data_IF_882706127699
#
_entry.id   IF_882706127699
#
_cell.length_a   1.000
_cell.length_b   1.000
_cell.length_c   1.000
_cell.angle_alpha   90.00
_cell.angle_beta   90.00
_cell.angle_gamma   90.00
#
_symmetry.space_group_name_H-M   'P 1'
#
loop_
_entity.id
_entity.type
_entity.pdbx_description
1 polymer ?
#
# COMPACT_ATOMS: atom_id res chain seq x y z
N UNK A 1 23.51 1.43 8.18
CA UNK A 1 22.51 1.48 7.19
C UNK A 1 23.11 1.52 5.65
N UNK A 2 24.05 1.82 5.42
CA UNK A 2 24.67 2.32 4.20
C UNK A 2 24.60 1.60 3.17
N UNK A 3 24.53 -0.19 3.13
CA UNK A 3 24.36 -0.77 2.62
C UNK A 3 23.09 -0.65 1.44
N UNK A 4 22.03 -0.46 2.69
CA UNK A 4 20.68 -0.55 2.52
C UNK A 4 20.42 1.38 1.25
N UNK A 5 20.91 1.66 2.10
CA UNK A 5 20.84 3.05 1.45
C UNK A 5 21.18 2.90 -0.51
N UNK A 6 22.26 2.31 -0.52
CA UNK A 6 23.10 2.09 -1.91
C UNK A 6 22.01 1.35 -2.56
N UNK A 7 21.39 0.19 -2.11
CA UNK A 7 20.47 -0.93 -3.00
C UNK A 7 19.42 0.31 -3.31
N UNK A 8 18.71 1.02 -2.34
CA UNK A 8 17.60 2.09 -2.86
C UNK A 8 17.98 2.54 -4.05
N UNK A 9 19.14 3.19 -3.95
CA UNK A 9 19.36 4.44 -4.75
C UNK A 9 19.74 3.40 -6.06
N UNK A 10 20.16 1.98 -6.19
CA UNK A 10 20.15 1.60 -7.31
C UNK A 10 19.14 0.87 -7.87
N UNK A 11 18.05 0.77 -7.14
CA UNK A 11 16.41 0.56 -7.14
C UNK A 11 15.95 1.51 -8.07
N UNK A 12 16.09 2.74 -8.04
CA UNK A 12 15.26 4.35 -8.05
C UNK A 12 16.23 4.50 -9.57
N UNK A 13 17.01 3.68 -9.60
CA UNK A 13 17.79 4.57 -10.70
C UNK A 13 17.64 4.15 -12.20
N UNK A 14 17.18 4.11 -13.39
CA UNK A 14 16.52 3.64 -14.46
C UNK A 14 17.61 2.71 -15.03
N UNK A 15 19.13 2.95 -14.85
CA UNK A 15 20.11 2.42 -15.48
C UNK A 15 20.51 1.23 -14.58
N UNK A 16 20.09 1.34 -13.00
CA UNK A 16 20.67 0.11 -12.16
C UNK A 16 19.61 -1.23 -11.48
N UNK A 17 18.12 -0.36 -12.48
CA UNK A 17 16.88 -1.50 -11.54
C UNK A 17 16.90 -2.52 -11.95
N UNK A 18 17.01 -3.10 -13.38
CA UNK A 18 17.21 -4.52 -13.52
C UNK A 18 18.17 -5.21 -12.78
N UNK A 19 19.20 -4.98 -12.33
CA UNK A 19 20.27 -5.79 -11.45
C UNK A 19 20.33 -5.25 -9.56
N UNK A 20 19.66 -4.47 -9.17
CA UNK A 20 19.18 -4.05 -7.99
C UNK A 20 18.78 -5.29 -6.80
N UNK A 21 19.01 -5.37 -5.80
CA UNK A 21 18.50 -6.18 -4.79
C UNK A 21 17.31 -5.89 -4.14
N UNK A 22 17.18 -4.13 -4.49
CA UNK A 22 16.28 -3.46 -3.91
C UNK A 22 15.46 -2.83 -5.17
N UNK A 23 14.50 -3.71 -5.01
CA UNK A 23 13.91 -2.64 -6.68
C UNK A 23 13.15 -1.29 -6.29
N UNK A 24 12.56 -0.71 -5.31
CA UNK A 24 11.91 0.08 -5.46
C UNK A 24 10.68 0.70 -6.64
N UNK A 25 9.82 -0.33 -6.65
CA UNK A 25 8.56 -0.66 -7.88
C UNK A 25 8.00 0.54 -7.34
N UNK A 26 7.47 1.54 -8.58
CA UNK A 26 6.29 2.25 -7.70
C UNK A 26 4.41 1.78 -7.93
N UNK A 27 4.30 2.68 -6.54
CA UNK A 27 3.01 1.63 -5.90
C UNK A 27 1.95 3.22 -6.84
N UNK A 28 2.39 3.53 -7.87
CA UNK A 28 1.50 4.98 -7.85
C UNK A 28 0.88 5.53 -7.11
N UNK A 29 0.37 5.32 -5.87
CA UNK A 29 0.25 6.44 -4.85
C UNK A 29 0.74 7.63 -4.77
N UNK A 30 0.21 8.51 -4.84
CA UNK A 30 0.63 10.14 -5.15
C UNK A 30 0.89 10.93 -4.30
N UNK A 31 -0.39 10.76 -3.47
CA UNK A 31 -0.56 11.24 -1.85
C UNK A 31 -1.34 10.53 -1.12
N UNK A 32 -0.95 10.98 -0.07
CA UNK A 32 -1.41 10.52 1.77
C UNK A 32 -2.65 11.04 1.38
N UNK A 33 -3.81 10.18 2.11
CA UNK A 33 -4.72 10.61 2.70
C UNK A 33 -4.71 11.91 3.63
N UNK A 34 -5.95 13.25 3.34
CA UNK A 34 -6.24 14.28 3.41
C UNK A 34 -7.50 14.11 4.62
N UNK A 35 -8.20 13.36 4.52
CA UNK A 35 -9.10 13.18 5.91
C UNK A 35 -10.58 13.88 4.45
N UNK A 36 -10.86 14.25 3.67
CA UNK A 36 -11.86 14.42 2.16
C UNK A 36 -12.13 13.38 1.84
N UNK A 37 -11.81 11.72 1.84
CA UNK A 37 -12.28 11.09 1.53
C UNK A 37 -13.90 10.14 1.95
N UNK A 38 -14.75 10.01 1.01
CA UNK A 38 -15.86 9.20 2.08
C UNK A 38 -16.17 8.47 0.50
N UNK A 39 -17.47 7.45 1.40
CA UNK A 39 -17.64 6.58 0.71
C UNK A 39 -17.86 5.57 0.62
N UNK A 40 -17.99 4.07 0.23
CA UNK A 40 -18.28 2.77 0.55
C UNK A 40 -17.09 2.31 -0.44
N UNK A 41 -16.13 1.52 0.34
CA UNK A 41 -15.22 0.77 -0.99
C UNK A 41 -15.13 -0.93 -0.31
N UNK A 42 -14.68 -1.24 -1.16
CA UNK A 42 -14.42 -3.04 -1.33
C UNK A 42 -13.07 -2.94 -1.25
N UNK A 43 -12.57 -4.06 -0.08
CA UNK A 43 -10.96 -4.13 0.17
C UNK A 43 -10.82 -5.72 0.10
N UNK A 44 -9.02 -6.22 -0.62
CA UNK A 44 -9.24 -7.74 -0.26
C UNK A 44 -8.06 -7.46 0.36
N UNK A 45 -8.00 -8.72 1.37
CA UNK A 45 -6.85 -8.86 2.05
C UNK A 45 -6.60 -10.11 1.47
N UNK A 46 -5.42 -10.34 0.54
CA UNK A 46 -4.59 -11.93 0.28
C UNK A 46 -3.44 -11.37 0.18
N UNK A 47 -2.95 -12.97 1.14
CA UNK A 47 -1.32 -12.79 1.05
C UNK A 47 -0.35 -13.36 2.52
N UNK A 48 -1.76 -13.69 3.54
CA UNK A 48 -1.36 -13.96 4.61
C UNK A 48 -2.04 -15.45 4.87
N UNK A 49 -2.49 -15.67 6.15
CA UNK A 49 -3.28 -17.54 5.88
C UNK A 49 -4.26 -17.27 5.69
N UNK A 50 -5.15 -16.10 6.29
CA UNK A 50 -6.46 -15.99 6.05
C UNK A 50 -7.07 -15.24 4.91
N UNK A 51 -7.52 -14.88 3.56
CA UNK A 51 -8.12 -14.05 3.01
C UNK A 51 -9.29 -13.70 3.29
N UNK A 52 -9.48 -12.31 3.17
CA UNK A 52 -10.69 -11.63 4.30
C UNK A 52 -11.22 -10.84 2.48
N UNK A 53 -12.28 -10.33 2.80
CA UNK A 53 -13.00 -8.91 1.96
C UNK A 53 -13.58 -8.37 3.48
N UNK A 54 -13.38 -6.72 2.51
CA UNK A 54 -13.80 -6.27 3.76
C UNK A 54 -14.93 -4.88 3.20
N UNK A 55 -15.38 -4.58 3.70
CA UNK A 55 -16.62 -3.47 3.45
C UNK A 55 -15.88 -2.34 4.05
N UNK A 56 -15.20 -1.52 3.82
CA UNK A 56 -14.69 -0.18 4.43
C UNK A 56 -15.92 1.38 4.22
N UNK A 57 -16.29 2.13 5.53
CA UNK A 57 -17.21 3.01 5.44
C UNK A 57 -16.05 3.86 5.76
N UNK A 58 -15.64 4.98 4.29
CA UNK A 58 -15.56 6.62 4.87
C UNK A 58 -16.30 7.48 4.54
N UNK A 59 -15.87 8.29 5.90
CA UNK A 59 -16.74 9.78 6.21
C UNK A 59 -16.01 10.74 6.88
N UNK A 60 -16.50 11.87 6.57
CA UNK A 60 -15.56 13.20 7.64
C UNK A 60 -15.48 12.89 8.87
N UNK A 61 -16.14 11.70 9.73
CA UNK A 61 -15.70 11.90 11.05
C UNK A 61 -14.40 10.84 11.60
N UNK A 62 -13.97 11.02 12.27
CA UNK A 62 -13.03 9.98 13.05
C UNK A 62 -13.07 8.34 13.00
N UNK A 63 -13.73 7.99 12.35
CA UNK A 63 -14.27 6.74 12.77
C UNK A 63 -14.85 6.23 11.40
N UNK A 64 -13.91 4.92 11.29
CA UNK A 64 -14.08 4.21 9.72
C UNK A 64 -15.06 3.11 10.04
N UNK A 65 -16.00 3.01 9.43
CA UNK A 65 -16.60 1.52 9.57
C UNK A 65 -15.88 0.50 8.77
N UNK A 66 -16.20 -0.87 9.46
CA UNK A 66 -15.54 -1.81 8.47
C UNK A 66 -15.78 -3.16 8.74
N UNK A 67 -16.55 -3.73 8.29
CA UNK A 67 -16.76 -4.69 7.99
C UNK A 67 -16.29 -5.67 7.58
N UNK A 68 -15.54 -7.32 7.76
CA UNK A 68 -15.12 -8.01 7.29
C UNK A 68 -15.79 -9.31 7.56
N UNK A 69 -15.39 -10.35 6.64
CA UNK A 69 -15.03 -11.75 6.29
C UNK A 69 -14.38 -12.28 5.58
N UNK A 70 -13.77 -13.73 6.66
CA UNK A 70 -12.76 -14.45 6.30
C UNK A 70 -13.41 -15.80 5.88
N UNK A 71 -12.34 -16.21 4.63
CA UNK A 71 -12.70 -17.44 3.94
C UNK A 71 -11.32 -17.94 4.15
#
# INVERSE_FOLDING_TARGET
>A
MQLLEQEMDAGLSPATHKSADVKMFPTYVRSIADGSETGQVLALDLGGTNFRVLLVTLSPQPRIDLKSKIF
#
